data_IF_949730663966
#
_entry.id   IF_949730663966
#
_cell.length_a   1.000
_cell.length_b   1.000
_cell.length_c   1.000
_cell.angle_alpha   90.00
_cell.angle_beta   90.00
_cell.angle_gamma   90.00
#
_symmetry.space_group_name_H-M   'P 1'
#
loop_
_entity.id
_entity.type
_entity.pdbx_description
1 polymer ?
#
# COMPACT_ATOMS: atom_id res chain seq x y z
N UNK A 1 7.65 17.66 17.24
CA UNK A 1 8.11 16.78 16.71
C UNK A 1 7.19 16.69 15.26
N UNK A 2 8.22 16.30 14.36
CA UNK A 2 7.63 16.23 12.69
C UNK A 2 7.58 14.91 12.60
N UNK A 3 6.37 14.01 12.56
CA UNK A 3 5.94 13.07 12.26
C UNK A 3 6.11 12.97 10.83
N UNK A 4 6.69 11.57 10.57
CA UNK A 4 6.35 11.42 8.75
C UNK A 4 5.47 10.71 8.72
N UNK A 5 4.68 11.49 7.77
CA UNK A 5 3.52 10.91 7.38
C UNK A 5 3.59 9.42 6.56
N UNK A 6 3.46 8.51 7.46
CA UNK A 6 3.24 7.54 6.50
C UNK A 6 2.30 6.68 5.48
N UNK A 7 2.13 7.35 4.15
CA UNK A 7 1.21 7.25 3.34
C UNK A 7 1.22 5.83 2.37
N UNK A 8 -0.21 5.03 2.72
CA UNK A 8 -0.31 3.47 1.96
C UNK A 8 -1.08 3.71 0.36
N UNK A 9 -0.87 3.61 -0.47
CA UNK A 9 -1.39 3.26 -1.98
C UNK A 9 -1.79 1.88 -1.95
N UNK A 10 -2.97 1.58 -1.89
CA UNK A 10 -3.45 0.48 -2.11
C UNK A 10 -3.55 0.17 -3.57
N UNK A 11 -3.28 -1.57 -4.01
CA UNK A 11 -3.77 -1.28 -5.22
C UNK A 11 -3.57 -1.20 -6.17
N UNK A 12 -2.27 -0.67 -6.13
CA UNK A 12 -1.73 0.45 -7.25
C UNK A 12 -1.64 0.23 -8.59
N UNK A 13 -1.33 -1.11 -8.70
CA UNK A 13 -1.33 -1.78 -10.20
C UNK A 13 -0.07 -0.79 -11.24
N UNK A 14 -0.29 -0.51 -12.43
CA UNK A 14 0.43 0.43 -12.91
C UNK A 14 0.65 1.96 -12.35
N UNK A 15 -0.01 2.46 -11.45
CA UNK A 15 -0.36 3.97 -11.06
C UNK A 15 0.32 3.65 -10.31
N UNK A 16 1.48 4.07 -9.88
CA UNK A 16 2.30 4.63 -8.63
C UNK A 16 2.06 5.68 -8.11
N UNK A 17 2.71 6.30 -6.97
CA UNK A 17 1.93 7.88 -6.59
C UNK A 17 3.95 8.00 -5.49
N UNK A 18 4.50 9.00 -6.11
CA UNK A 18 5.76 9.44 -5.15
C UNK A 18 5.33 10.09 -4.17
N UNK A 19 6.05 9.45 -3.28
CA UNK A 19 5.82 9.74 -1.62
C UNK A 19 4.95 8.87 -0.83
N UNK A 20 4.64 7.68 -1.96
CA UNK A 20 3.51 6.62 -1.66
C UNK A 20 4.48 5.52 -0.80
N UNK A 21 3.99 4.63 -0.45
CA UNK A 21 4.30 3.52 -0.41
C UNK A 21 3.05 2.49 -1.52
N UNK A 22 3.70 1.66 -2.35
CA UNK A 22 3.33 1.65 -3.32
C UNK A 22 2.96 0.07 -3.26
N UNK A 23 1.52 -0.56 -2.70
CA UNK A 23 0.53 -2.00 -2.46
C UNK A 23 0.18 -2.77 -3.85
N UNK A 24 0.54 -3.69 -4.23
CA UNK A 24 -0.30 -4.28 -5.13
C UNK A 24 0.20 -5.86 -4.86
N UNK A 25 -0.31 -6.78 -5.10
CA UNK A 25 -0.34 -8.46 -5.59
C UNK A 25 0.32 -8.87 -6.62
N UNK A 26 0.53 -7.73 -7.68
CA UNK A 26 1.24 -8.35 -9.02
C UNK A 26 2.77 -7.50 -8.57
N UNK A 27 3.75 -8.43 -8.76
CA UNK A 27 5.13 -7.60 -8.49
C UNK A 27 5.61 -6.78 -9.80
N UNK A 28 5.12 -5.77 -10.40
CA UNK A 28 4.98 -5.09 -11.27
C UNK A 28 6.13 -3.80 -11.07
N UNK A 29 6.94 -3.02 -12.15
CA UNK A 29 8.05 -2.05 -11.77
C UNK A 29 7.07 -1.12 -10.69
N UNK A 30 7.93 -0.09 -10.05
CA UNK A 30 6.68 0.68 -8.92
C UNK A 30 5.96 0.05 -7.65
N UNK A 31 6.06 -1.02 -7.67
CA UNK A 31 5.24 -1.38 -6.47
C UNK A 31 6.22 -2.04 -5.64
N UNK A 32 6.14 -0.94 -4.81
CA UNK A 32 7.21 -1.50 -3.24
C UNK A 32 6.62 -2.56 -2.05
N UNK A 33 5.50 -2.69 -2.30
CA UNK A 33 5.29 -3.82 -1.32
C UNK A 33 4.07 -4.75 -2.13
N UNK A 34 4.69 -6.10 -1.88
CA UNK A 34 4.00 -7.26 -3.14
C UNK A 34 2.73 -7.88 -1.63
N UNK A 35 2.09 -7.56 -1.32
CA UNK A 35 0.73 -8.07 -1.02
C UNK A 35 -0.72 -8.35 -1.25
N UNK A 36 -1.41 -9.76 -0.73
CA UNK A 36 -2.73 -9.59 -1.78
C UNK A 36 -3.87 -9.28 -0.33
N UNK A 37 -4.54 -8.17 -0.87
CA UNK A 37 -5.40 -7.43 -0.43
C UNK A 37 -6.66 -8.79 0.25
N UNK A 38 -7.22 -9.38 -1.18
CA UNK A 38 -7.42 -10.54 -0.54
C UNK A 38 -7.40 -11.46 0.17
N UNK A 39 -6.46 -11.72 0.60
CA UNK A 39 -5.60 -12.63 1.32
C UNK A 39 -5.49 -12.26 3.21
N UNK A 40 -6.01 -10.72 3.56
CA UNK A 40 -5.84 -10.35 4.73
C UNK A 40 -6.09 -10.64 5.91
N UNK A 41 -7.63 -11.64 5.87
CA UNK A 41 -8.12 -12.47 6.75
C UNK A 41 -7.27 -13.38 7.17
N UNK A 42 -6.31 -14.36 6.51
CA UNK A 42 -5.19 -15.02 6.94
C UNK A 42 -4.04 -14.68 6.65
N UNK A 43 -3.57 -13.69 5.99
CA UNK A 43 -2.13 -13.04 6.08
C UNK A 43 -2.04 -11.66 5.77
N UNK A 44 -1.64 -11.23 7.36
CA UNK A 44 -1.49 -9.82 7.53
C UNK A 44 -0.72 -8.93 6.63
N UNK A 45 -0.96 -7.51 6.48
CA UNK A 45 -0.23 -6.75 5.82
C UNK A 45 1.02 -7.08 6.66
N UNK A 46 2.50 -6.27 6.03
CA UNK A 46 3.93 -6.11 6.07
C UNK A 46 3.74 -5.21 7.10
N UNK A 47 3.32 -4.51 8.07
CA UNK A 47 2.74 -3.32 8.72
C UNK A 47 2.65 -3.74 10.08
N UNK A 48 3.36 -3.30 11.22
CA UNK A 48 2.71 -3.18 12.54
C UNK A 48 1.50 -2.30 12.67
N UNK A 49 0.04 -3.08 13.65
CA UNK A 49 -0.51 -1.84 13.67
C UNK A 49 -0.73 -0.85 14.39
N UNK A 50 -1.92 0.22 13.74
CA UNK A 50 -1.60 1.92 13.79
C UNK A 50 -0.85 2.59 13.10
N UNK A 51 -0.27 2.04 12.06
CA UNK A 51 1.82 2.61 11.57
C UNK A 51 1.26 3.43 10.43
N UNK A 52 0.28 3.61 9.82
CA UNK A 52 -0.28 3.88 8.68
C UNK A 52 -0.98 5.41 9.26
N UNK A 53 -0.58 6.49 8.43
CA UNK A 53 -1.43 7.70 9.10
C UNK A 53 -2.67 7.80 8.02
N UNK A 54 -2.48 7.62 6.35
CA UNK A 54 -3.13 7.66 5.39
C UNK A 54 -3.32 6.09 4.22
N UNK A 55 -4.28 6.41 3.86
CA UNK A 55 -4.81 5.30 2.60
C UNK A 55 -5.15 6.06 1.73
N UNK A 56 -4.63 5.18 0.15
CA UNK A 56 -5.39 5.88 -0.96
C UNK A 56 -5.68 4.69 -1.68
N UNK A 57 -7.02 4.19 -2.23
CA UNK A 57 -7.71 3.25 -2.90
C UNK A 57 -8.10 3.57 -4.34
N UNK A 58 -6.96 3.39 -5.34
CA UNK A 58 -7.67 3.69 -6.77
C UNK A 58 -8.50 2.84 -6.87
N UNK A 59 -9.42 2.85 -7.75
CA UNK A 59 -10.41 2.11 -8.84
C UNK A 59 -10.22 2.44 -9.45
N UNK A 60 -10.12 2.00 -10.84
CA UNK A 60 -10.36 2.13 -12.14
C UNK A 60 -11.51 1.37 -12.60
N UNK A 61 -12.36 2.23 -12.45
CA UNK A 61 -13.49 2.05 -13.10
C UNK A 61 -13.51 2.77 -14.16
#
# INVERSE_FOLDING_TARGET
MITDIKRLHLGCGKNTLPGWMNLDKMPIDGVEIIADLDNCKTEKLPFPDNEIDEFYLYRST
#
